data_IF_116953887092
#
_entry.id   IF_116953887092
#
_cell.length_a   1.000
_cell.length_b   1.000
_cell.length_c   1.000
_cell.angle_alpha   90.00
_cell.angle_beta   90.00
_cell.angle_gamma   90.00
#
_symmetry.space_group_name_H-M   'P 1'
#
loop_
_entity.id
_entity.type
_entity.pdbx_description
1 polymer ?
#
# COMPACT_ATOMS: atom_id res chain seq x y z
N UNK A 1 2.64 -3.25 -8.13
CA UNK A 1 4.43 -2.85 -8.16
C UNK A 1 4.92 -1.26 -7.42
N UNK A 2 5.66 -1.52 -6.79
CA UNK A 2 6.71 -0.14 -6.55
C UNK A 2 8.33 -0.13 -7.28
N UNK A 3 8.43 1.27 -7.98
CA UNK A 3 9.42 1.36 -8.67
C UNK A 3 10.20 2.72 -8.03
N UNK A 4 11.23 2.69 -7.70
CA UNK A 4 12.03 3.78 -7.24
C UNK A 4 13.18 3.82 -8.35
N UNK A 5 13.60 5.06 -8.52
CA UNK A 5 15.02 5.42 -9.42
C UNK A 5 16.11 5.70 -8.51
N UNK A 6 16.06 5.95 -7.13
CA UNK A 6 16.94 6.30 -6.21
C UNK A 6 16.76 5.79 -5.18
N UNK A 7 15.48 4.78 -4.76
CA UNK A 7 15.12 4.33 -3.81
C UNK A 7 15.06 2.65 -3.69
N UNK A 8 16.47 2.38 -2.90
CA UNK A 8 16.56 0.63 -2.84
C UNK A 8 16.00 -0.05 -1.10
N UNK A 9 15.02 -0.60 -1.57
CA UNK A 9 15.25 -1.62 -0.23
C UNK A 9 15.92 -3.04 -0.55
N UNK A 10 16.24 -3.19 0.47
CA UNK A 10 17.41 -4.54 0.44
C UNK A 10 18.13 -4.70 -0.88
N UNK A 11 19.06 -3.56 -1.32
CA UNK A 11 19.13 -3.25 -3.04
C UNK A 11 18.72 -3.18 -3.85
N UNK A 12 17.23 -3.66 -3.67
CA UNK A 12 15.89 -3.96 -4.97
C UNK A 12 14.98 -2.56 -5.02
N UNK A 13 14.90 -1.98 -6.48
CA UNK A 13 14.61 -1.06 -7.07
C UNK A 13 12.92 -1.24 -7.50
N UNK A 14 12.56 -2.44 -7.72
CA UNK A 14 11.54 -2.63 -7.99
C UNK A 14 10.74 -3.72 -7.40
N UNK A 15 9.61 -3.63 -6.75
CA UNK A 15 9.19 -5.27 -5.33
C UNK A 15 7.63 -4.71 -5.59
N UNK A 16 7.22 -5.64 -4.93
CA UNK A 16 5.79 -5.66 -4.75
C UNK A 16 5.22 -5.56 -3.41
N UNK A 17 4.07 -4.80 -2.97
CA UNK A 17 3.48 -5.19 -1.67
C UNK A 17 2.30 -5.77 -1.96
N UNK A 18 1.59 -6.44 -0.96
CA UNK A 18 0.38 -7.29 -1.00
C UNK A 18 -0.45 -6.89 -0.08
N UNK A 19 -1.28 -6.04 -0.10
CA UNK A 19 -2.12 -5.53 0.41
C UNK A 19 -3.35 -6.12 0.86
N UNK A 20 -4.61 -6.77 1.79
CA UNK A 20 -5.44 -6.99 2.22
C UNK A 20 -6.66 -6.07 3.09
N UNK A 21 -7.34 -5.07 2.44
CA UNK A 21 -7.93 -4.52 3.44
C UNK A 21 -8.65 -5.39 3.83
N UNK A 22 -8.82 -5.16 5.65
CA UNK A 22 -9.70 -5.60 6.27
C UNK A 22 -10.59 -4.36 6.98
N UNK A 23 -11.95 -4.30 6.53
CA UNK A 23 -12.72 -3.30 6.94
C UNK A 23 -13.69 -3.62 8.31
N UNK A 24 -13.55 -2.70 9.00
CA UNK A 24 -14.38 -2.77 10.31
C UNK A 24 -15.82 -3.10 9.99
N UNK A 25 -16.33 -3.79 10.98
CA UNK A 25 -17.56 -4.11 10.87
C UNK A 25 -18.98 -3.24 10.30
N UNK A 26 -18.80 -1.75 10.61
CA UNK A 26 -19.32 -0.85 10.53
C UNK A 26 -19.30 -0.27 8.46
N UNK A 27 -18.14 -0.69 8.12
CA UNK A 27 -17.74 -0.51 6.85
C UNK A 27 -16.83 0.91 6.35
N UNK A 28 -16.59 1.47 7.60
CA UNK A 28 -16.71 3.31 7.82
C UNK A 28 -14.95 3.41 7.41
N UNK A 29 -14.09 2.18 8.38
CA UNK A 29 -12.59 2.69 8.37
C UNK A 29 -11.76 1.00 8.07
N UNK A 30 -10.64 1.40 7.21
CA UNK A 30 -9.80 0.35 7.14
C UNK A 30 -8.71 0.31 7.85
N UNK A 31 -8.34 -0.93 7.83
CA UNK A 31 -7.08 -1.39 8.13
C UNK A 31 -6.34 -2.38 7.19
N UNK A 32 -4.96 -2.18 6.77
CA UNK A 32 -4.86 -2.54 5.24
C UNK A 32 -3.79 -4.03 6.64
N UNK A 33 -3.66 -5.26 6.51
CA UNK A 33 -2.91 -6.55 6.62
C UNK A 33 -1.95 -6.74 5.23
N UNK A 34 -1.04 -6.90 5.40
CA UNK A 34 -0.24 -6.55 4.21
C UNK A 34 1.35 -7.75 4.26
N UNK A 35 2.10 -7.61 3.15
CA UNK A 35 3.41 -8.39 3.12
C UNK A 35 4.11 -7.55 2.02
N UNK A 36 5.52 -7.17 2.35
CA UNK A 36 6.37 -7.52 1.25
C UNK A 36 7.81 -8.83 1.48
N UNK A 37 8.39 -8.46 0.57
CA UNK A 37 9.51 -9.43 0.46
C UNK A 37 11.04 -9.05 -0.14
N UNK A 38 11.77 -9.37 0.48
CA UNK A 38 12.83 -8.70 -0.18
C UNK A 38 13.92 -10.26 -0.34
N UNK A 39 15.06 -10.39 -0.98
CA UNK A 39 16.29 -11.11 -1.01
C UNK A 39 17.29 -10.12 -0.90
N UNK A 40 18.19 -10.22 0.03
CA UNK A 40 19.48 -9.81 0.52
C UNK A 40 20.72 -10.62 0.47
N UNK A 41 21.42 -11.13 -0.83
CA UNK A 41 22.40 -12.33 -0.31
C UNK A 41 21.32 -13.26 -0.08
N UNK A 42 21.87 -13.99 0.87
CA UNK A 42 21.86 -15.29 1.50
C UNK A 42 20.29 -15.72 2.01
N UNK A 43 19.58 -14.41 2.45
CA UNK A 43 18.85 -13.48 3.06
C UNK A 43 17.84 -13.14 2.80
N UNK A 44 16.33 -13.86 3.14
CA UNK A 44 15.17 -13.31 2.64
C UNK A 44 14.41 -12.43 3.99
N UNK A 45 14.00 -11.49 3.34
CA UNK A 45 13.18 -10.58 4.53
C UNK A 45 12.21 -10.21 4.32
N UNK A 46 11.16 -10.54 5.11
CA UNK A 46 9.75 -10.50 4.81
C UNK A 46 9.08 -9.26 5.85
N UNK A 47 9.00 -7.98 5.70
CA UNK A 47 8.12 -7.04 6.38
C UNK A 47 6.51 -7.66 6.26
N UNK A 48 5.83 -7.55 7.65
CA UNK A 48 4.37 -7.73 7.67
C UNK A 48 4.12 -6.69 8.40
N UNK A 49 2.57 -6.13 8.21
CA UNK A 49 1.64 -6.09 9.07
C UNK A 49 0.67 -6.80 8.85
N UNK A 50 -0.21 -7.13 10.66
CA UNK A 50 -1.04 -8.14 10.58
C UNK A 50 -1.56 -7.26 11.79
N UNK A 51 -3.28 -7.36 11.35
CA UNK A 51 -4.19 -6.76 12.81
C UNK A 51 -3.82 -5.65 13.44
N UNK A 52 -2.85 -4.60 12.74
CA UNK A 52 -2.24 -3.09 13.35
C UNK A 52 -0.95 -3.34 13.69
N UNK A 53 -0.72 -4.80 13.79
CA UNK A 53 0.90 -4.79 14.67
C UNK A 53 1.66 -5.10 13.05
N UNK A 54 3.20 -4.94 13.37
CA UNK A 54 3.75 -4.46 12.56
C UNK A 54 5.50 -5.60 12.88
N UNK A 55 5.54 -6.79 11.78
CA UNK A 55 6.65 -7.66 11.73
C UNK A 55 8.00 -7.65 10.93
N UNK A 56 9.53 -8.06 11.05
CA UNK A 56 10.12 -8.62 10.02
C UNK A 56 10.48 -9.53 10.80
N UNK A 57 10.45 -10.48 9.37
CA UNK A 57 10.60 -11.99 9.30
C UNK A 57 11.85 -11.99 8.58
N UNK A 58 13.57 -12.02 9.12
CA UNK A 58 14.29 -12.37 8.55
C UNK A 58 14.75 -14.41 8.54
N UNK A 59 14.97 -15.08 7.26
CA UNK A 59 15.05 -16.49 7.08
C UNK A 59 16.36 -16.69 6.38
N UNK A 60 17.28 -17.34 6.83
CA UNK A 60 18.26 -17.62 5.84
C UNK A 60 18.73 -18.96 5.60
N UNK A 61 18.76 -19.56 4.61
CA UNK A 61 18.78 -20.41 3.73
C UNK A 61 20.01 -21.03 3.19
N UNK A 62 20.74 -22.35 2.93
CA UNK A 62 21.19 -22.43 1.98
C UNK A 62 20.82 -22.98 0.55
N UNK A 63 21.54 -23.36 -0.53
CA UNK A 63 21.10 -23.26 -2.00
C UNK A 63 20.38 -24.14 -1.87
N UNK A 64 19.67 -25.00 -0.72
CA UNK A 64 18.71 -26.39 -1.10
C UNK A 64 17.13 -25.60 0.03
N UNK A 65 16.84 -24.76 0.09
CA UNK A 65 15.77 -24.04 0.21
C UNK A 65 15.45 -24.49 2.00
N UNK A 66 15.72 -24.79 2.29
CA UNK A 66 15.86 -25.70 3.79
C UNK A 66 16.15 -24.12 5.02
N UNK A 67 15.23 -23.41 5.30
CA UNK A 67 15.52 -22.42 6.37
C UNK A 67 16.38 -22.83 7.69
N UNK A 68 17.33 -22.05 7.23
CA UNK A 68 18.23 -22.72 8.28
C UNK A 68 18.21 -21.94 9.78
N UNK A 69 17.85 -20.85 9.71
CA UNK A 69 17.34 -19.90 10.65
C UNK A 69 16.61 -18.93 10.64
N UNK A 70 15.36 -18.92 11.39
CA UNK A 70 14.71 -17.54 11.42
C UNK A 70 14.44 -16.83 12.68
N UNK A 71 14.60 -15.52 12.43
CA UNK A 71 14.20 -14.27 13.24
C UNK A 71 13.10 -13.71 13.10
N UNK A 72 12.63 -12.95 13.86
CA UNK A 72 10.95 -12.60 14.21
C UNK A 72 10.53 -12.02 14.99
N UNK A 73 10.79 -10.19 14.60
CA UNK A 73 11.17 -9.31 15.52
C UNK A 73 10.31 -8.15 15.21
N UNK A 74 9.66 -7.49 16.50
CA UNK A 74 8.26 -6.52 16.27
C UNK A 74 8.87 -4.81 15.69
N UNK A 75 8.15 -4.28 15.03
CA UNK A 75 8.40 -3.20 14.46
C UNK A 75 7.79 -2.39 14.81
N UNK A 76 8.82 -1.08 15.84
CA UNK A 76 7.65 -0.19 16.68
C UNK A 76 6.78 1.05 15.78
N UNK A 77 7.31 0.83 14.26
CA UNK A 77 6.94 1.95 13.25
C UNK A 77 6.61 1.17 11.98
N UNK A 78 6.06 1.64 10.99
CA UNK A 78 6.31 1.40 9.66
C UNK A 78 5.65 2.66 8.68
N UNK A 79 5.68 3.76 9.56
CA UNK A 79 6.23 5.22 8.67
C UNK A 79 7.21 5.74 7.50
N UNK A 80 6.76 5.69 6.56
CA UNK A 80 5.10 6.92 6.01
C UNK A 80 4.26 6.11 5.55
N UNK A 81 4.25 4.30 5.95
CA UNK A 81 3.73 3.33 5.25
C UNK A 81 2.10 3.68 5.93
N UNK A 82 2.12 4.03 7.16
CA UNK A 82 0.69 4.29 7.92
C UNK A 82 0.16 5.43 7.99
N UNK A 83 0.32 6.72 6.89
CA UNK A 83 -0.13 7.43 6.63
C UNK A 83 -0.51 7.35 5.31
N UNK A 84 -0.51 6.16 4.53
CA UNK A 84 -1.01 5.97 2.86
C UNK A 84 -2.35 6.42 3.05
N UNK A 85 -3.40 6.17 3.92
CA UNK A 85 -5.18 5.84 3.46
C UNK A 85 -5.00 7.32 3.79
N UNK A 86 -4.43 8.22 4.61
CA UNK A 86 -4.51 9.60 5.05
C UNK A 86 -4.07 10.70 3.82
N UNK A 87 -3.04 10.00 3.06
CA UNK A 87 -2.87 10.78 1.98
C UNK A 87 -3.96 10.54 1.02
N UNK A 88 -4.41 9.60 0.67
CA UNK A 88 -5.62 8.69 -0.26
C UNK A 88 -7.03 9.77 0.52
N UNK A 89 -7.22 10.05 1.61
CA UNK A 89 -7.68 10.64 2.00
C UNK A 89 -7.88 12.09 1.71
N UNK A 90 -7.16 12.58 1.16
CA UNK A 90 -6.57 13.49 0.97
C UNK A 90 -6.41 14.46 -0.36
N UNK A 91 -7.06 13.10 -1.05
CA UNK A 91 -6.78 13.15 -2.58
C UNK A 91 -7.23 14.70 -3.16
N UNK A 92 -6.88 15.81 -4.50
CA UNK A 92 -7.50 16.98 -4.75
C UNK A 92 -7.44 16.55 -5.95
N UNK A 93 -8.38 16.59 -6.88
CA UNK A 93 -9.07 16.28 -8.27
C UNK A 93 -8.06 17.69 -8.96
N UNK A 94 -7.49 17.63 -10.15
CA UNK A 94 -7.00 18.72 -10.87
C UNK A 94 -7.21 17.96 -12.13
N UNK A 95 -6.86 19.27 -13.18
CA UNK A 95 -7.74 19.37 -14.40
C UNK A 95 -6.45 18.69 -15.47
N UNK A 96 -6.36 18.43 -16.58
CA UNK A 96 -5.71 17.02 -17.41
C UNK A 96 -4.59 18.12 -17.78
N UNK A 97 -4.80 19.38 -17.64
CA UNK A 97 -3.76 20.58 -18.23
C UNK A 97 -2.92 20.64 -17.35
N UNK A 98 -2.93 20.34 -16.04
CA UNK A 98 -1.48 19.82 -15.73
C UNK A 98 -0.14 19.24 -15.46
N UNK A 99 -0.80 18.22 -16.72
CA UNK A 99 -0.10 16.81 -17.21
C UNK A 99 0.88 17.26 -18.03
N UNK A 100 0.53 18.16 -19.03
CA UNK A 100 0.66 18.61 -20.35
C UNK A 100 2.43 18.99 -20.44
N UNK A 101 3.29 19.56 -19.30
CA UNK A 101 4.57 19.15 -19.37
C UNK A 101 5.49 17.86 -18.88
N UNK A 102 4.59 16.89 -18.54
CA UNK A 102 5.21 15.79 -18.06
C UNK A 102 4.91 14.43 -19.00
N UNK A 103 6.56 14.29 -19.63
CA UNK A 103 6.68 12.96 -20.81
C UNK A 103 6.52 12.01 -20.25
N UNK A 104 6.72 11.88 -18.93
CA UNK A 104 6.44 10.41 -18.13
C UNK A 104 5.46 10.30 -17.03
N UNK A 105 4.16 10.73 -17.26
CA UNK A 105 2.70 10.85 -16.34
C UNK A 105 1.62 10.16 -18.08
N UNK A 106 1.70 8.84 -17.92
CA UNK A 106 0.31 8.29 -18.48
C UNK A 106 -0.87 7.89 -18.00
N UNK A 107 -2.25 9.26 -17.86
CA UNK A 107 -3.06 8.68 -17.39
C UNK A 107 -4.65 8.82 -18.42
N UNK A 108 -4.64 8.00 -19.35
CA UNK A 108 -5.48 7.75 -20.26
C UNK A 108 -7.10 7.79 -19.82
N UNK A 109 -7.69 8.86 -19.71
CA UNK A 109 -8.71 9.06 -19.91
C UNK A 109 -9.36 8.94 -18.13
N UNK A 110 -8.47 8.73 -17.21
CA UNK A 110 -9.11 7.94 -15.36
C UNK A 110 -9.15 9.66 -15.09
N UNK A 111 -9.50 9.64 -13.35
CA UNK A 111 -9.65 11.03 -12.83
C UNK A 111 -8.56 10.95 -12.59
N UNK A 112 -7.76 12.16 -12.22
CA UNK A 112 -6.81 12.60 -11.73
C UNK A 112 -6.46 13.51 -10.62
N UNK A 113 -5.86 13.35 -9.75
CA UNK A 113 -5.85 13.59 -8.26
C UNK A 113 -4.65 13.87 -7.98
N UNK A 114 -3.72 15.07 -7.18
CA UNK A 114 -2.62 14.88 -6.52
C UNK A 114 -2.91 14.49 -5.29
N UNK A 115 -1.79 14.11 -4.80
CA UNK A 115 -1.37 13.45 -3.33
C UNK A 115 0.03 14.31 -2.95
N UNK A 116 0.06 14.30 -1.29
CA UNK A 116 1.51 14.18 -0.94
C UNK A 116 1.59 12.97 0.34
N UNK A 117 2.49 12.32 0.73
CA UNK A 117 3.08 11.09 1.45
C UNK A 117 4.75 11.00 1.35
N UNK A 118 4.66 10.88 2.69
CA UNK A 118 6.62 11.03 2.68
C UNK A 118 7.27 11.96 2.41
N UNK A 119 6.90 13.46 2.21
CA UNK A 119 7.30 14.36 1.32
C UNK A 119 7.57 14.05 0.33
N UNK A 120 6.41 13.67 -0.61
CA UNK A 120 6.96 13.12 -1.89
C UNK A 120 5.59 13.86 -2.05
N UNK A 121 5.65 15.00 -3.49
CA UNK A 121 3.90 15.27 -4.13
C UNK A 121 3.92 13.84 -5.47
N UNK A 122 2.66 13.46 -5.37
CA UNK A 122 2.19 12.66 -6.13
C UNK A 122 1.04 13.02 -7.11
N UNK A 123 1.41 12.48 -8.46
CA UNK A 123 -0.06 12.68 -9.38
C UNK A 123 -0.28 11.35 -9.55
N UNK A 124 -1.99 10.88 -9.17
CA UNK A 124 -2.56 10.19 -8.79
C UNK A 124 -3.61 9.59 -10.29
N UNK A 125 -3.01 8.92 -11.50
CA UNK A 125 -4.24 8.28 -12.67
C UNK A 125 -5.45 7.06 -11.55
N UNK A 126 -6.45 7.86 -11.53
CA UNK A 126 -7.39 6.53 -11.16
C UNK A 126 -8.01 5.98 -12.64
N UNK A 127 -7.61 4.57 -12.43
CA UNK A 127 -7.96 3.96 -13.71
C UNK A 127 -9.23 3.06 -13.47
N UNK A 128 -10.18 3.51 -12.69
CA UNK A 128 -11.12 2.42 -12.54
C UNK A 128 -10.69 0.87 -12.09
N UNK A 129 -11.77 0.04 -12.66
CA UNK A 129 -11.37 -1.30 -12.08
C UNK A 129 -9.91 -1.85 -12.47
N UNK A 130 -9.32 -1.22 -13.30
CA UNK A 130 -7.34 -1.56 -13.69
C UNK A 130 -6.86 -0.96 -12.53
N UNK A 131 -7.18 -0.12 -11.72
CA UNK A 131 -6.35 0.11 -10.30
C UNK A 131 -6.06 1.17 -10.56
N UNK A 132 -5.20 1.56 -10.19
CA UNK A 132 -4.42 3.57 -10.37
C UNK A 132 -2.70 3.28 -10.26
N UNK A 133 -2.27 4.46 -10.44
CA UNK A 133 -0.93 4.76 -10.94
C UNK A 133 -0.55 6.07 -10.02
N UNK A 134 0.12 6.04 -8.81
CA UNK A 134 0.76 7.44 -8.46
C UNK A 134 2.29 7.86 -8.98
N UNK A 135 2.63 8.55 -9.50
CA UNK A 135 3.56 9.46 -10.13
C UNK A 135 4.33 10.31 -9.27
N UNK A 136 5.61 9.58 -8.70
CA UNK A 136 6.21 10.80 -7.88
C UNK A 136 7.48 10.91 -8.56
N UNK A 137 8.50 12.10 -8.15
CA UNK A 137 9.71 12.19 -9.10
C UNK A 137 10.76 11.15 -9.19
N UNK A 138 10.66 10.58 -8.16
CA UNK A 138 11.77 9.32 -7.93
C UNK A 138 10.79 8.11 -7.69
N UNK A 139 9.56 7.96 -7.33
CA UNK A 139 8.80 6.57 -7.22
C UNK A 139 7.98 6.45 -7.78
N UNK A 140 7.69 5.50 -8.12
CA UNK A 140 6.45 4.81 -9.21
C UNK A 140 5.61 4.26 -8.94
N UNK A 141 4.30 4.05 -8.36
CA UNK A 141 3.72 3.24 -7.55
C UNK A 141 2.22 2.91 -8.87
N UNK A 142 2.66 1.72 -9.16
CA UNK A 142 1.17 1.27 -9.78
C UNK A 142 0.45 -0.22 -8.96
N UNK A 143 -0.76 0.24 -8.75
CA UNK A 143 -1.71 -0.43 -8.00
C UNK A 143 -2.49 -1.14 -8.65
N UNK A 144 -3.03 -2.61 -8.72
CA UNK A 144 -4.12 -3.46 -9.41
C UNK A 144 -4.36 -4.19 -8.42
N UNK A 145 -5.80 -4.86 -8.81
CA UNK A 145 -6.53 -5.27 -7.78
C UNK A 145 -6.65 -7.48 -8.16
N UNK A 146 -6.24 -8.26 -7.38
CA UNK A 146 -6.09 -9.27 -7.64
C UNK A 146 -7.49 -9.95 -7.84
N UNK A 147 -7.26 -11.11 -9.01
CA UNK A 147 -8.71 -12.07 -9.74
C UNK A 147 -9.28 -12.18 -8.09
N UNK A 148 -8.57 -12.73 -7.41
CA UNK A 148 -8.55 -13.58 -6.14
C UNK A 148 -8.18 -13.12 -4.38
N UNK A 149 -9.43 -12.71 -3.66
CA UNK A 149 -8.83 -12.10 -2.28
C UNK A 149 -7.75 -13.05 -1.66
N UNK A 150 -6.36 -12.44 -1.20
CA UNK A 150 -5.51 -12.95 -0.30
C UNK A 150 -5.93 -13.28 0.70
N UNK A 151 -5.36 -15.08 0.88
CA UNK A 151 -5.92 -15.67 2.37
C UNK A 151 -5.59 -15.08 3.35
N UNK A 152 -6.09 -15.16 4.95
CA UNK A 152 -6.05 -14.30 5.83
C UNK A 152 -4.57 -14.34 5.91
N UNK A 153 -3.97 -13.27 6.36
CA UNK A 153 -2.46 -12.99 6.29
C UNK A 153 -2.24 -13.37 8.14
N UNK A 154 -1.59 -14.15 8.75
CA UNK A 154 -1.51 -14.70 10.09
C UNK A 154 0.08 -14.09 10.62
N UNK A 155 -0.32 -13.86 11.76
CA UNK A 155 0.62 -13.24 12.32
C UNK A 155 2.06 -14.16 12.62
N UNK A 156 3.31 -13.95 12.71
CA UNK A 156 4.48 -14.90 12.61
C UNK A 156 4.50 -15.28 14.18
N UNK A 157 5.47 -16.60 14.35
CA UNK A 157 5.64 -16.58 16.36
C UNK A 157 7.03 -15.71 15.95
N UNK A 158 7.02 -15.00 17.37
CA UNK A 158 7.90 -14.37 17.99
C UNK A 158 8.85 -15.03 18.37
N UNK A 159 10.35 -14.56 17.67
CA UNK A 159 11.59 -15.62 18.32
C UNK A 159 11.96 -15.31 20.08
N UNK A 160 11.76 -14.45 20.39
CA UNK A 160 12.12 -13.99 21.31
C UNK A 160 10.96 -14.47 22.77
N UNK A 161 10.04 -15.14 22.46
CA UNK A 161 9.11 -16.14 23.01
C UNK A 161 7.86 -15.20 23.94
N UNK A 162 7.65 -13.56 23.47
CA UNK A 162 6.68 -12.80 23.06
C UNK A 162 5.07 -13.19 22.97
N UNK A 163 4.04 -12.78 22.65
CA UNK A 163 3.10 -13.54 22.82
C UNK A 163 2.50 -12.46 21.47
N UNK A 164 2.84 -11.45 21.45
CA UNK A 164 2.39 -10.57 20.27
C UNK A 164 3.26 -8.92 20.34
N UNK A 165 3.25 -8.20 19.14
CA UNK A 165 3.60 -6.92 18.96
C UNK A 165 2.33 -6.14 19.32
N UNK A 166 3.60 -5.17 20.30
CA UNK A 166 2.03 -3.57 19.48
C UNK A 166 1.73 -3.38 18.67
N UNK A 167 0.16 -2.99 18.72
CA UNK A 167 -0.05 -2.21 17.64
C UNK A 167 0.45 -0.74 17.13
N UNK A 168 0.12 -1.15 16.07
CA UNK A 168 1.42 0.81 15.10
C UNK A 168 0.42 1.37 13.94
N UNK A 169 -0.57 0.44 14.12
CA UNK A 169 -1.56 0.91 12.51
C UNK A 169 -2.47 0.35 12.74
N UNK A 170 -3.40 2.13 13.07
CA UNK A 170 -4.72 2.11 13.83
C UNK A 170 -6.06 2.28 12.36
N UNK A 171 -6.66 1.73 12.23
CA UNK A 171 -8.03 1.79 11.46
C UNK A 171 -8.10 3.14 11.00
N UNK A 172 -8.48 3.46 9.79
CA UNK A 172 -8.59 5.14 9.30
C UNK A 172 -9.94 4.92 8.64
N UNK A 173 -10.67 5.83 9.05
CA UNK A 173 -11.88 6.25 8.45
C UNK A 173 -11.50 6.42 6.83
N UNK A 174 -12.61 5.49 5.82
CA UNK A 174 -12.27 6.10 4.46
C UNK A 174 -13.33 7.11 3.90
N UNK A 175 -12.95 8.35 2.78
CA UNK A 175 -13.34 9.41 1.89
C UNK A 175 -14.25 8.63 0.80
N UNK A 176 -15.27 9.37 0.01
CA UNK A 176 -16.02 8.22 -0.64
C UNK A 176 -14.99 8.07 -1.99
N UNK A 177 -14.24 9.30 -1.79
CA UNK A 177 -13.22 9.20 -3.21
C UNK A 177 -11.94 7.93 -3.16
N UNK A 178 -11.78 7.88 -1.98
CA UNK A 178 -10.73 6.49 -1.39
C UNK A 178 -11.25 5.62 -1.42
N UNK A 179 -12.90 5.17 -0.60
CA UNK A 179 -13.11 3.59 -0.94
C UNK A 179 -13.49 3.76 -2.51
N UNK A 180 -13.79 4.31 -3.59
CA UNK A 180 -13.64 3.57 -4.65
C UNK A 180 -12.45 3.61 -5.10
N UNK A 181 -11.13 3.96 -4.91
CA UNK A 181 -9.88 3.95 -5.45
C UNK A 181 -9.17 2.87 -4.85
N UNK A 182 -9.60 2.22 -3.86
CA UNK A 182 -9.24 1.39 -2.70
C UNK A 182 -10.14 -0.38 -3.36
N UNK A 183 -11.24 0.07 -4.18
CA UNK A 183 -12.04 -1.13 -4.66
C UNK A 183 -12.61 -1.19 -6.30
N UNK A 184 -11.90 -0.49 -6.36
CA UNK A 184 -12.07 -0.04 -7.76
C UNK A 184 -13.24 0.15 -8.59
N UNK A 185 -14.18 0.59 -7.65
CA UNK A 185 -15.47 1.00 -7.85
C UNK A 185 -15.41 2.55 -8.32
N UNK A 186 -16.33 2.81 -9.02
CA UNK A 186 -16.77 4.26 -9.26
C UNK A 186 -17.01 5.08 -7.92
N UNK A 187 -16.80 5.60 -7.31
CA UNK A 187 -17.14 6.71 -6.67
C UNK A 187 -18.75 7.41 -7.28
N UNK A 188 -19.66 6.57 -5.78
CA UNK A 188 -21.24 7.32 -6.05
C UNK A 188 -21.12 8.50 -5.98
N UNK A 189 -21.64 9.64 -6.73
CA UNK A 189 -21.53 10.56 -7.07
C UNK A 189 -22.19 11.18 -5.34
N UNK A 190 -21.08 11.61 -4.67
CA UNK A 190 -21.92 12.63 -2.91
C UNK A 190 -23.52 13.25 -3.74
N UNK A 191 -24.07 12.64 -3.58
CA UNK A 191 -25.59 13.38 -3.58
C UNK A 191 -25.68 14.30 -2.55
N UNK A 192 -24.90 15.65 -3.00
CA UNK A 192 -25.22 17.23 -2.53
C UNK A 192 -26.07 18.01 -3.76
N UNK A 193 -27.49 17.27 -3.48
CA UNK A 193 -28.83 18.20 -3.96
C UNK A 193 -29.84 17.52 -4.58
N UNK A 194 -30.89 17.44 -3.87
CA UNK A 194 -31.92 17.13 -4.36
C UNK A 194 -32.84 16.62 -5.71
N UNK A 195 -31.70 16.51 -6.79
CA UNK A 195 -32.01 16.85 -8.30
C UNK A 195 -31.72 15.29 -8.71
N UNK A 196 -31.55 14.32 -9.25
CA UNK A 196 -31.73 13.34 -9.76
C UNK A 196 -30.71 12.74 -9.73
N UNK A 197 -30.17 11.24 -8.93
CA UNK A 197 -29.04 10.45 -9.66
C UNK A 197 -29.10 9.85 -10.85
#
# INVERSE_FOLDING_TARGET
MLKGKNMQIHGQSVFDVFARPGMTSDLTSVRYDGFTTFIQGDSKFTYMVVDGSAYVVESTGNDSMSVTTQTVKCLSSITPFDSIVDALNNLTAVSSEYIINSSEVDCPSGSLYEASFGGTHFIVCALGADGFIAYGREITMATEYLDSPLSRISAPKLTDGAESCADVVNPTSLSPTTLALLTGKEASPTCNTLEKC
#
